data_IF_785896121775
#
_entry.id   IF_785896121775
#
_cell.length_a   1.000
_cell.length_b   1.000
_cell.length_c   1.000
_cell.angle_alpha   90.00
_cell.angle_beta   90.00
_cell.angle_gamma   90.00
#
_symmetry.space_group_name_H-M   'P 1'
#
loop_
_entity.id
_entity.type
_entity.pdbx_description
1 polymer ?
#
# COMPACT_ATOMS: atom_id res chain seq x y z
N UNK A 1 -14.16 15.04 3.75
CA UNK A 1 -12.70 14.61 4.19
C UNK A 1 -12.22 13.91 3.67
N UNK A 2 -10.62 14.35 3.79
CA UNK A 2 -9.26 14.03 3.12
C UNK A 2 -8.46 13.22 3.94
N UNK A 3 -7.66 12.84 3.01
CA UNK A 3 -6.80 11.66 3.23
C UNK A 3 -7.46 10.10 3.28
N UNK A 4 -6.52 9.57 2.47
CA UNK A 4 -7.16 7.95 2.08
C UNK A 4 -6.80 7.27 3.43
N UNK A 5 -6.25 6.94 3.99
CA UNK A 5 -6.08 6.46 5.69
C UNK A 5 -6.95 6.92 6.42
N UNK A 6 -7.32 8.33 6.49
CA UNK A 6 -8.79 8.53 7.19
C UNK A 6 -10.29 7.70 7.04
N UNK A 7 -10.16 8.61 5.87
CA UNK A 7 -11.11 8.08 4.71
C UNK A 7 -11.36 6.50 4.64
N UNK A 8 -10.70 5.74 4.82
CA UNK A 8 -10.76 3.95 4.59
C UNK A 8 -10.97 3.33 6.11
N UNK A 9 -10.47 4.25 6.98
CA UNK A 9 -10.82 3.98 8.05
C UNK A 9 -12.24 4.13 8.74
N UNK A 10 -12.71 4.92 8.64
CA UNK A 10 -13.69 5.47 8.66
C UNK A 10 -14.87 4.53 7.91
N UNK A 11 -14.62 4.20 6.67
CA UNK A 11 -15.51 3.67 5.81
C UNK A 11 -15.52 1.62 6.30
N UNK A 12 -14.52 1.57 6.86
CA UNK A 12 -14.04 0.21 7.69
C UNK A 12 -15.14 0.03 8.71
N UNK A 13 -14.88 1.43 9.67
CA UNK A 13 -15.80 1.29 11.34
C UNK A 13 -17.82 1.76 10.99
N UNK A 14 -17.49 2.66 9.84
CA UNK A 14 -19.19 2.82 9.20
C UNK A 14 -19.93 1.34 8.59
N UNK A 15 -19.20 1.24 7.84
CA UNK A 15 -19.85 0.24 6.81
C UNK A 15 -19.19 -1.06 6.64
N UNK A 16 -17.88 -1.17 7.34
CA UNK A 16 -17.27 -2.50 6.74
C UNK A 16 -17.86 -4.05 7.67
N UNK A 17 -18.97 -3.60 8.71
CA UNK A 17 -19.63 -4.52 9.25
C UNK A 17 -19.02 -5.85 9.41
N UNK A 18 -18.01 -5.51 10.10
CA UNK A 18 -16.74 -6.97 10.43
C UNK A 18 -15.96 -7.27 9.33
N UNK A 19 -16.59 -6.84 7.94
CA UNK A 19 -16.03 -7.78 7.50
C UNK A 19 -14.20 -7.63 6.62
N UNK A 20 -14.26 -6.18 7.13
CA UNK A 20 -12.27 -5.93 7.42
C UNK A 20 -12.03 -5.00 8.11
N UNK A 21 -10.97 -5.37 8.59
CA UNK A 21 -10.07 -4.67 9.71
C UNK A 21 -9.76 -3.08 9.83
N UNK A 22 -9.39 -2.59 10.19
CA UNK A 22 -10.49 -2.72 11.94
C UNK A 22 -12.21 -2.74 11.79
N UNK A 23 -12.41 -3.21 13.04
CA UNK A 23 -13.66 -3.45 12.91
C UNK A 23 -14.06 -3.06 14.34
N UNK A 24 -15.45 -3.04 14.36
CA UNK A 24 -16.10 -2.54 15.95
C UNK A 24 -15.55 -3.67 17.22
N UNK A 25 -15.46 -4.92 16.03
CA UNK A 25 -14.52 -6.36 16.70
C UNK A 25 -13.13 -6.50 17.40
N UNK A 26 -12.16 -5.57 16.48
CA UNK A 26 -11.15 -5.28 16.74
C UNK A 26 -10.42 -5.16 18.31
N UNK A 27 -9.84 -5.19 18.78
CA UNK A 27 -9.32 -5.67 19.94
C UNK A 27 -8.07 -4.17 19.42
N UNK A 28 -7.67 -3.46 20.75
CA UNK A 28 -6.62 -2.28 20.64
C UNK A 28 -5.82 -2.84 19.96
N UNK A 29 -5.01 -4.14 20.12
CA UNK A 29 -3.66 -4.43 19.37
C UNK A 29 -4.05 -4.51 18.03
N UNK A 30 -5.30 -4.98 17.65
CA UNK A 30 -5.23 -5.19 15.79
C UNK A 30 -5.25 -3.97 15.58
N UNK A 31 -5.98 -2.72 15.83
CA UNK A 31 -6.06 -1.85 15.54
C UNK A 31 -4.89 -0.91 15.80
N UNK A 32 -4.09 -0.98 16.70
CA UNK A 32 -2.58 -0.48 15.96
C UNK A 32 -1.68 -0.85 15.57
N UNK A 33 -2.22 -2.35 15.37
CA UNK A 33 -1.07 -3.05 14.14
C UNK A 33 -1.57 -2.30 12.68
N UNK A 34 -2.91 -2.63 12.54
CA UNK A 34 -3.66 -1.40 11.18
C UNK A 34 -2.85 -0.63 10.81
N UNK A 35 -2.83 0.35 12.52
CA UNK A 35 -2.82 2.11 11.67
C UNK A 35 -1.42 1.71 11.73
N UNK A 36 0.10 0.93 12.08
CA UNK A 36 1.03 0.90 11.87
C UNK A 36 1.28 1.01 10.13
N UNK A 37 0.46 -0.57 9.86
CA UNK A 37 0.48 -0.71 8.51
C UNK A 37 0.23 0.05 8.01
N UNK A 38 -1.09 1.02 7.78
CA UNK A 38 -1.45 2.15 7.23
C UNK A 38 -0.27 3.07 7.10
N UNK A 39 0.14 3.56 8.14
CA UNK A 39 1.04 4.45 8.44
C UNK A 39 2.87 4.20 7.31
N UNK A 40 2.66 2.89 7.72
CA UNK A 40 4.17 2.40 6.83
C UNK A 40 3.76 2.63 5.16
N UNK A 41 2.47 2.13 4.84
CA UNK A 41 2.01 2.83 3.33
C UNK A 41 2.54 3.38 3.22
N UNK A 42 1.80 4.58 4.03
CA UNK A 42 2.18 6.01 2.98
C UNK A 42 3.25 6.51 3.85
N UNK A 43 4.00 6.44 4.63
CA UNK A 43 5.42 6.99 4.90
C UNK A 43 6.71 6.68 4.38
N UNK A 44 6.73 5.37 4.51
CA UNK A 44 7.51 4.18 4.07
C UNK A 44 7.66 3.77 2.40
N UNK A 45 6.92 3.35 2.42
CA UNK A 45 6.28 2.81 1.07
C UNK A 45 6.30 3.37 -0.28
N UNK A 46 5.22 4.46 -0.41
CA UNK A 46 4.57 4.91 -1.12
C UNK A 46 5.58 6.23 -1.17
N UNK A 47 5.73 7.36 -0.27
CA UNK A 47 6.78 8.51 -0.20
C UNK A 47 7.79 8.25 -1.53
N UNK A 48 8.77 7.24 -1.02
CA UNK A 48 9.98 7.27 -2.44
C UNK A 48 9.41 7.11 -3.41
N UNK A 49 8.19 6.28 -3.85
CA UNK A 49 7.38 6.08 -5.24
C UNK A 49 7.24 7.51 -5.80
N UNK A 50 6.43 8.24 -5.16
CA UNK A 50 6.19 9.83 -5.26
C UNK A 50 7.12 10.83 -5.64
N UNK A 51 8.21 10.66 -4.84
CA UNK A 51 9.58 11.42 -4.71
C UNK A 51 10.11 10.98 -6.40
N UNK A 52 10.33 9.60 -6.41
CA UNK A 52 10.77 9.65 -7.92
C UNK A 52 9.83 10.15 -8.86
N UNK A 53 8.86 9.97 -8.85
CA UNK A 53 7.50 10.42 -9.70
C UNK A 53 7.81 11.81 -9.98
N UNK A 54 8.12 12.78 -8.80
CA UNK A 54 8.08 13.71 -9.19
C UNK A 54 9.30 14.43 -9.34
N UNK A 55 10.50 13.92 -9.36
CA UNK A 55 11.96 13.87 -10.13
C UNK A 55 12.09 13.49 -11.23
N UNK A 56 11.16 12.23 -11.83
CA UNK A 56 11.67 12.04 -13.03
C UNK A 56 10.38 12.80 -13.89
N UNK A 57 8.91 12.72 -13.75
CA UNK A 57 7.89 13.29 -15.26
C UNK A 57 7.33 14.52 -14.40
N UNK A 58 6.58 14.52 -13.19
CA UNK A 58 5.18 15.50 -12.95
C UNK A 58 6.54 16.77 -12.26
N UNK A 59 7.66 17.01 -12.14
CA UNK A 59 8.12 18.36 -11.75
C UNK A 59 8.40 19.09 -13.53
N UNK A 60 8.67 20.67 -13.65
CA UNK A 60 9.47 21.16 -14.36
C UNK A 60 11.15 20.67 -14.24
N UNK A 61 11.64 20.52 -15.60
CA UNK A 61 12.97 19.82 -15.79
C UNK A 61 13.76 20.60 -14.54
N UNK A 62 14.24 21.96 -14.46
CA UNK A 62 14.41 22.69 -13.58
C UNK A 62 14.82 22.27 -12.08
N UNK A 63 13.60 21.94 -12.13
CA UNK A 63 13.14 21.36 -9.92
C UNK A 63 13.85 20.32 -10.32
N UNK A 64 13.70 19.34 -11.63
CA UNK A 64 14.20 17.88 -11.23
C UNK A 64 15.56 17.72 -10.65
N UNK A 65 15.76 16.53 -9.83
CA UNK A 65 17.00 16.21 -9.56
C UNK A 65 17.52 14.92 -9.15
N UNK A 66 18.05 14.65 -10.04
CA UNK A 66 18.61 13.30 -10.35
C UNK A 66 18.98 12.32 -9.44
N UNK A 67 20.16 13.19 -9.02
CA UNK A 67 20.99 12.50 -8.00
C UNK A 67 19.68 11.75 -6.52
N UNK A 68 19.03 11.93 -6.54
CA UNK A 68 17.87 11.49 -5.12
C UNK A 68 16.99 9.83 -5.55
N UNK A 69 16.93 9.83 -7.48
CA UNK A 69 16.34 9.22 -8.16
C UNK A 69 16.98 7.51 -7.10
N UNK A 70 18.91 7.54 -6.96
CA UNK A 70 18.84 5.96 -6.45
C UNK A 70 18.68 5.69 -4.78
N UNK A 71 18.37 6.93 -4.19
CA UNK A 71 18.05 7.14 -2.87
C UNK A 71 17.15 6.20 -2.80
N UNK A 72 15.52 7.10 -3.18
CA UNK A 72 14.23 6.88 -3.70
C UNK A 72 14.04 5.33 -3.82
N UNK A 73 15.49 5.12 -4.66
CA UNK A 73 14.83 3.36 -5.50
C UNK A 73 15.96 2.50 -3.94
N UNK A 74 16.54 2.83 -3.42
CA UNK A 74 17.29 2.15 -1.98
C UNK A 74 16.02 2.07 -1.11
N UNK A 75 15.34 3.03 -0.82
CA UNK A 75 14.05 3.04 0.47
C UNK A 75 12.84 2.13 0.40
N UNK A 76 12.90 2.29 -1.24
CA UNK A 76 11.45 1.75 -1.55
C UNK A 76 12.44 -0.15 -1.15
N UNK A 77 13.77 -0.54 -1.73
CA UNK A 77 13.66 -1.79 -2.12
C UNK A 77 13.67 -2.09 -0.49
N UNK A 78 14.07 -1.37 0.63
CA UNK A 78 14.22 -1.62 1.77
C UNK A 78 12.93 -1.93 2.89
N UNK A 79 11.74 -1.05 1.92
CA UNK A 79 10.36 -1.04 2.72
C UNK A 79 9.82 -1.97 2.14
N UNK A 80 10.41 -2.73 1.23
CA UNK A 80 9.51 -4.25 0.23
C UNK A 80 10.16 -5.36 1.00
N UNK A 81 11.64 -5.19 1.58
CA UNK A 81 11.96 -6.15 2.43
C UNK A 81 11.23 -6.34 3.70
N UNK A 82 10.69 -5.02 4.43
CA UNK A 82 9.97 -4.73 5.79
C UNK A 82 8.79 -5.43 5.35
N UNK A 83 8.01 -5.47 4.25
CA UNK A 83 6.69 -5.47 3.60
C UNK A 83 7.05 -7.07 3.79
N UNK A 84 7.80 -7.27 3.02
CA UNK A 84 8.03 -9.51 2.49
C UNK A 84 8.35 -9.70 3.73
N UNK A 85 8.66 -9.23 5.16
CA UNK A 85 9.22 -10.04 6.15
C UNK A 85 7.97 -10.03 6.98
N UNK A 86 7.10 -8.81 7.02
CA UNK A 86 5.50 -8.83 7.67
C UNK A 86 4.75 -9.91 7.07
N UNK A 87 4.28 -10.18 5.39
CA UNK A 87 3.51 -10.91 4.98
C UNK A 87 3.98 -12.29 5.49
N UNK A 88 5.33 -12.79 5.44
CA UNK A 88 6.50 -14.09 5.82
C UNK A 88 5.18 -15.10 4.83
N UNK A 89 3.96 -15.73 5.37
CA UNK A 89 3.17 -16.64 4.81
C UNK A 89 2.15 -16.31 5.03
N UNK A 90 1.77 -15.44 5.37
CA UNK A 90 0.35 -14.92 5.69
C UNK A 90 -0.85 -14.76 5.03
N UNK A 91 -1.78 -14.99 4.28
CA UNK A 91 -2.75 -14.12 3.33
C UNK A 91 -2.66 -12.87 2.73
N UNK A 92 -2.71 -12.03 3.98
CA UNK A 92 -2.81 -10.74 4.42
C UNK A 92 -2.13 -10.34 5.63
N UNK A 93 -1.49 -9.06 5.45
CA UNK A 93 -0.41 -7.94 6.42
C UNK A 93 -0.75 -8.35 7.63
N UNK A 94 -2.35 -8.73 8.15
CA UNK A 94 -3.07 -8.77 9.54
C UNK A 94 -2.92 -10.40 9.93
N UNK A 95 -2.81 -11.31 8.97
CA UNK A 95 -3.16 -12.60 8.96
C UNK A 95 -3.91 -13.04 8.02
N UNK A 96 -5.21 -13.73 8.51
CA UNK A 96 -6.14 -14.31 7.73
C UNK A 96 -7.48 -13.53 6.82
N UNK A 97 -7.39 -12.34 7.78
CA UNK A 97 -8.70 -11.45 7.70
C UNK A 97 -8.01 -10.21 6.88
N UNK A 98 -8.59 -9.84 5.63
CA UNK A 98 -8.26 -8.43 5.06
C UNK A 98 -8.23 -7.48 5.75
N UNK A 99 -7.46 -6.12 5.37
CA UNK A 99 -7.85 -5.06 6.28
C UNK A 99 -7.32 -3.86 5.45
N UNK A 100 -7.99 -2.75 5.87
CA UNK A 100 -7.88 -1.17 5.02
C UNK A 100 -6.19 -1.26 4.76
N UNK A 101 -5.16 -1.84 5.54
CA UNK A 101 -3.52 -1.50 5.35
C UNK A 101 -3.61 -2.32 3.93
N UNK A 102 -4.35 -3.48 3.62
CA UNK A 102 -4.34 -4.31 2.63
C UNK A 102 -4.83 -3.46 1.39
N UNK A 103 -5.63 -2.76 1.36
CA UNK A 103 -6.32 -1.93 0.24
C UNK A 103 -4.62 -0.86 0.02
N UNK A 104 -4.76 -0.21 1.13
CA UNK A 104 -3.63 1.21 1.14
C UNK A 104 -2.04 0.23 0.08
N UNK A 105 -1.60 -1.08 0.82
CA UNK A 105 -0.30 -1.51 0.36
C UNK A 105 -0.42 -2.31 -1.38
N UNK A 106 -1.61 -3.12 -1.19
CA UNK A 106 -1.58 -3.55 -2.69
C UNK A 106 -2.06 -2.43 -3.97
N UNK A 107 -2.65 -1.10 -3.77
CA UNK A 107 -2.60 -0.81 -4.60
C UNK A 107 -1.57 0.62 -4.71
N UNK A 108 -0.22 0.52 -3.82
CA UNK A 108 0.86 0.94 -3.99
C UNK A 108 1.85 0.40 -4.70
N UNK A 109 1.82 -1.02 -4.34
CA UNK A 109 2.70 -2.05 -4.82
C UNK A 109 1.88 -1.72 -6.56
N UNK A 110 0.90 -2.14 -6.58
CA UNK A 110 0.27 -2.13 -8.14
C UNK A 110 0.90 -0.84 -9.07
N UNK A 111 1.02 -0.01 -8.20
CA UNK A 111 1.36 1.53 -9.00
C UNK A 111 2.59 1.32 -9.34
N UNK A 112 3.66 1.03 -8.51
CA UNK A 112 4.84 0.84 -8.21
C UNK A 112 5.52 -0.65 -9.45
N UNK A 113 4.53 -1.37 -9.47
CA UNK A 113 4.59 -2.35 -11.33
C UNK A 113 4.05 -1.58 -12.06
N UNK A 114 3.17 -0.34 -11.95
CA UNK A 114 2.86 -0.03 -13.27
C UNK A 114 3.77 1.29 -13.80
N UNK A 115 4.56 1.54 -12.63
CA UNK A 115 5.74 2.32 -12.53
C UNK A 115 7.31 2.48 -12.88
N UNK A 116 7.17 0.71 -13.67
CA UNK A 116 8.17 0.04 -13.75
C UNK A 116 9.49 -0.44 -12.83
N UNK A 117 8.73 -0.07 -11.52
CA UNK A 117 9.69 -0.59 -10.06
C UNK A 117 9.80 -2.06 -10.15
N UNK A 118 10.54 -2.44 -9.78
CA UNK A 118 10.85 -3.60 -9.58
C UNK A 118 10.52 -4.07 -7.95
N UNK A 119 10.06 -5.21 -7.89
CA UNK A 119 10.03 -6.00 -7.25
C UNK A 119 10.01 -7.58 -6.75
N UNK A 120 11.28 -7.70 -6.12
CA UNK A 120 11.89 -9.14 -6.50
C UNK A 120 11.48 -10.34 -5.75
N UNK A 121 11.08 -9.92 -4.63
CA UNK A 121 10.14 -10.79 -3.61
C UNK A 121 8.86 -11.61 -4.18
N UNK A 122 8.79 -12.53 -4.59
CA UNK A 122 7.83 -13.15 -4.72
C UNK A 122 6.14 -13.13 -4.20
N UNK A 123 6.89 -13.65 -2.84
CA UNK A 123 5.59 -13.64 -1.94
C UNK A 123 4.71 -12.44 -2.25
N UNK A 124 5.43 -11.45 -2.51
CA UNK A 124 4.72 -9.82 -2.38
C UNK A 124 4.09 -9.75 -3.77
N UNK A 125 4.76 -10.50 -4.60
CA UNK A 125 4.12 -10.51 -5.81
C UNK A 125 2.63 -11.35 -6.31
N UNK A 126 2.91 -12.52 -5.35
CA UNK A 126 1.66 -13.40 -4.97
C UNK A 126 0.56 -12.70 -4.56
N UNK A 127 1.12 -11.51 -3.32
CA UNK A 127 -0.15 -11.14 -2.33
C UNK A 127 -0.82 -10.07 -3.27
N UNK A 128 -0.01 -8.85 -4.20
CA UNK A 128 -0.58 -8.24 -4.72
C UNK A 128 -1.40 -8.62 -5.70
N UNK A 129 -0.76 -10.08 -6.92
CA UNK A 129 -2.22 -10.73 -7.40
C UNK A 129 -3.61 -11.24 -6.52
N UNK A 130 -3.42 -11.51 -5.52
CA UNK A 130 -4.59 -12.05 -4.38
C UNK A 130 -5.60 -10.50 -4.16
N UNK A 131 -4.24 -9.86 -3.76
CA UNK A 131 -5.28 -8.56 -3.79
C UNK A 131 -6.30 -7.61 -4.99
N UNK A 132 -5.38 -7.68 -5.99
CA UNK A 132 -5.78 -7.17 -7.22
C UNK A 132 -7.12 -7.95 -8.13
N UNK A 133 -7.05 -9.54 -7.67
CA UNK A 133 -8.11 -10.50 -8.33
C UNK A 133 -9.17 -10.33 -7.64
N UNK A 134 -9.45 -9.49 -6.58
CA UNK A 134 -10.54 -9.39 -5.73
C UNK A 134 -11.63 -8.93 -6.55
N UNK A 135 -12.97 -9.19 -6.80
CA UNK A 135 -13.98 -8.50 -7.52
C UNK A 135 -14.37 -7.09 -6.77
N UNK A 136 -14.13 -6.68 -6.20
CA UNK A 136 -14.02 -4.87 -5.16
C UNK A 136 -12.90 -4.19 -6.03
N UNK A 137 -11.73 -4.88 -6.07
CA UNK A 137 -10.39 -4.28 -6.90
C UNK A 137 -11.17 -4.24 -8.29
N UNK A 138 -11.61 -4.98 -8.89
CA UNK A 138 -11.55 -4.70 -10.23
C UNK A 138 -12.76 -4.08 -10.91
N UNK A 139 -14.14 -3.62 -9.80
CA UNK A 139 -14.85 -2.86 -10.36
C UNK A 139 -14.39 -1.12 -10.15
N UNK A 140 -13.67 -1.14 -8.95
CA UNK A 140 -12.91 0.09 -8.85
C UNK A 140 -12.14 0.15 -9.86
N UNK A 141 -11.32 -0.03 -10.51
CA UNK A 141 -10.25 0.22 -11.29
C UNK A 141 -11.28 0.55 -13.18
N UNK A 142 -12.31 -0.20 -13.17
CA UNK A 142 -13.44 0.02 -14.00
C UNK A 142 -14.26 1.52 -13.76
N UNK A 143 -13.80 2.12 -13.08
CA UNK A 143 -14.47 3.67 -13.02
C UNK A 143 -13.43 4.41 -13.04
N UNK A 144 -12.14 4.16 -13.22
CA UNK A 144 -10.94 4.92 -13.25
C UNK A 144 -10.68 5.39 -14.65
N UNK A 145 -11.33 4.00 -15.91
CA UNK A 145 -11.07 4.30 -17.32
C UNK A 145 -12.04 5.05 -17.72
#
# INVERSE_FOLDING_TARGET
MSESTAILEFLAQEYGKGQIKPSDKSDNREKALCAKWCSFAVCELEQPLWTMAKHSFIYPEDMRQDGILPVCQKEFQNALSVLSQQLDSNEYLLGEVFSIADILISHTLAWALSFQQEIPQSNLMSYVQRCTSRPAFKMAQQREL
#
